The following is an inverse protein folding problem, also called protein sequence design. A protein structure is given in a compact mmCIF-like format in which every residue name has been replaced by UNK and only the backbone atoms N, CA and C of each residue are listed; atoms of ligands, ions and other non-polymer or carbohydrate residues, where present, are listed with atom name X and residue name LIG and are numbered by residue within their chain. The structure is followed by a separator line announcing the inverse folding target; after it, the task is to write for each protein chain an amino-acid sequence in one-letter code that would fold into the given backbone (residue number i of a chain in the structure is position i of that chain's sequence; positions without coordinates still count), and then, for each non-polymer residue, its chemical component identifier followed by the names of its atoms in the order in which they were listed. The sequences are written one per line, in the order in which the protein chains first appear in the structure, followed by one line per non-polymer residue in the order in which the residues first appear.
data_IF_502731218446
#
_entry.id   IF_502731218446
#
_cell.length_a   1.000
_cell.length_b   1.000
_cell.length_c   1.000
_cell.angle_alpha   90.00
_cell.angle_beta   90.00
_cell.angle_gamma   90.00
#
_symmetry.space_group_name_H-M   'P 1'
#
loop_
_entity.id
_entity.type
_entity.pdbx_description
1 polymer ?
#
# COMPACT_ATOMS: atom_id res chain seq x y z
N UNK A 1 20.63 -16.62 -28.44
CA UNK A 1 19.39 -16.28 -28.04
C UNK A 1 19.74 -16.46 -26.34
N UNK A 2 20.12 -15.29 -25.90
CA UNK A 2 19.85 -14.91 -24.52
C UNK A 2 20.02 -13.49 -24.41
N UNK A 3 19.37 -13.13 -23.20
CA UNK A 3 19.08 -11.42 -22.66
C UNK A 3 18.25 -10.83 -23.54
N UNK A 4 16.79 -11.39 -22.24
CA UNK A 4 15.57 -10.53 -22.47
C UNK A 4 15.33 -10.39 -21.19
N UNK A 5 16.25 -10.62 -20.35
CA UNK A 5 15.78 -10.17 -18.65
C UNK A 5 16.44 -9.22 -17.85
N UNK A 6 16.88 -7.70 -18.67
CA UNK A 6 17.37 -6.72 -18.02
C UNK A 6 16.39 -5.64 -18.61
N UNK A 7 14.73 -5.13 -18.40
CA UNK A 7 14.70 -4.10 -18.29
C UNK A 7 13.65 -3.57 -17.18
N UNK A 8 13.07 -4.27 -16.23
CA UNK A 8 12.20 -3.68 -15.34
C UNK A 8 12.57 -3.68 -14.04
N UNK A 9 14.07 -3.95 -13.45
CA UNK A 9 14.16 -3.81 -12.07
C UNK A 9 15.08 -2.24 -11.45
N UNK A 10 14.97 -1.37 -12.50
CA UNK A 10 15.76 -0.46 -11.99
C UNK A 10 14.69 1.33 -11.87
N UNK A 11 13.71 1.19 -12.06
CA UNK A 11 12.93 2.33 -11.20
C UNK A 11 12.19 2.43 -9.90
N UNK A 12 13.03 1.51 -9.26
CA UNK A 12 12.26 1.36 -7.68
C UNK A 12 13.58 1.57 -6.86
N UNK A 13 14.63 1.54 -7.19
CA UNK A 13 15.79 2.01 -6.54
C UNK A 13 16.41 3.52 -6.20
N UNK A 14 16.54 3.67 -4.95
CA UNK A 14 16.65 4.90 -4.72
C UNK A 14 18.19 5.66 -5.44
N UNK A 15 17.84 6.79 -5.32
CA UNK A 15 18.84 7.59 -6.29
C UNK A 15 20.22 6.82 -5.79
N UNK A 16 20.23 6.67 -4.30
CA UNK A 16 21.42 6.83 -3.39
C UNK A 16 22.21 5.18 -3.99
N UNK A 17 21.09 4.18 -3.47
CA UNK A 17 22.15 2.98 -3.92
C UNK A 17 22.17 2.60 -5.27
N UNK A 18 21.67 3.28 -6.34
CA UNK A 18 21.90 3.94 -7.70
C UNK A 18 23.64 3.80 -8.16
N UNK A 19 24.07 4.93 -7.15
CA UNK A 19 25.48 5.88 -6.96
C UNK A 19 26.05 4.72 -6.41
N UNK A 20 25.74 4.56 -5.42
CA UNK A 20 26.81 3.37 -4.70
C UNK A 20 27.16 2.26 -5.52
N UNK A 21 26.02 1.60 -6.13
CA UNK A 21 26.49 0.37 -7.36
C UNK A 21 27.23 0.95 -8.33
N UNK A 22 26.88 1.58 -8.67
CA UNK A 22 27.79 2.81 -9.71
C UNK A 22 29.57 2.93 -9.43
N UNK A 23 29.58 3.49 -8.13
CA UNK A 23 30.64 3.75 -7.52
C UNK A 23 31.85 2.42 -7.30
N UNK A 24 30.80 1.31 -6.71
CA UNK A 24 31.48 0.16 -6.75
C UNK A 24 32.22 -0.45 -7.86
N UNK A 25 31.06 -0.16 -9.29
CA UNK A 25 31.43 -0.76 -10.43
C UNK A 25 32.80 -0.23 -10.89
N UNK A 26 33.27 0.97 -10.43
CA UNK A 26 34.06 1.80 -10.57
C UNK A 26 35.70 1.26 -10.23
N UNK A 27 35.59 0.42 -9.20
CA UNK A 27 36.78 0.07 -8.30
C UNK A 27 37.67 -1.22 -9.25
N UNK A 28 38.76 -1.09 -8.60
CA UNK A 28 39.60 -2.01 -9.30
C UNK A 28 38.92 -3.59 -8.64
N UNK A 29 39.34 -4.31 -9.35
CA UNK A 29 38.85 -5.91 -9.46
C UNK A 29 38.84 -6.66 -8.32
N UNK A 30 40.36 -6.54 -7.43
CA UNK A 30 40.31 -7.21 -6.40
C UNK A 30 38.79 -6.36 -4.99
N UNK A 31 39.01 -5.29 -5.04
CA UNK A 31 37.56 -4.51 -4.48
C UNK A 31 36.13 -4.98 -4.41
N UNK A 32 36.34 -4.55 -5.66
CA UNK A 32 34.75 -4.70 -6.49
C UNK A 32 34.24 -6.26 -6.10
N UNK A 33 35.41 -7.37 -6.34
CA UNK A 33 34.77 -8.58 -6.39
C UNK A 33 34.72 -9.11 -4.94
N UNK A 34 35.00 -8.28 -3.86
CA UNK A 34 34.77 -8.43 -2.50
C UNK A 34 33.49 -7.64 -2.18
N UNK A 35 32.83 -6.28 -2.67
CA UNK A 35 32.16 -5.39 -2.39
C UNK A 35 30.42 -5.89 -2.86
N UNK A 36 30.66 -5.83 -4.32
CA UNK A 36 29.82 -6.85 -5.62
C UNK A 36 28.58 -7.34 -4.36
N UNK A 37 28.80 -8.69 -4.13
CA UNK A 37 27.93 -9.61 -3.22
C UNK A 37 27.22 -8.49 -2.38
N UNK A 38 27.88 -7.98 -1.56
CA UNK A 38 27.07 -7.23 0.12
C UNK A 38 26.02 -5.84 -0.94
N UNK A 39 26.74 -5.28 -1.96
CA UNK A 39 26.35 -3.87 -2.67
C UNK A 39 24.74 -4.94 -2.71
N UNK A 40 24.72 -5.77 -3.76
CA UNK A 40 23.57 -6.26 -4.46
C UNK A 40 22.87 -6.51 -3.71
N UNK A 41 23.18 -7.42 -1.85
CA UNK A 41 22.39 -8.49 -1.15
C UNK A 41 21.66 -7.14 -0.66
N UNK A 42 22.28 -5.76 -0.23
CA UNK A 42 21.64 -4.47 0.33
C UNK A 42 20.42 -4.04 -1.04
N UNK A 43 20.79 -4.06 -2.05
CA UNK A 43 19.73 -3.47 -3.02
C UNK A 43 18.84 -4.52 -2.96
N UNK A 44 18.48 -5.65 -3.00
CA UNK A 44 17.96 -6.76 -2.93
C UNK A 44 17.34 -6.76 -1.64
N UNK A 45 17.89 -6.02 -0.50
CA UNK A 45 16.92 -6.00 1.01
C UNK A 45 16.08 -5.09 0.82
N UNK A 46 16.42 -4.00 0.37
CA UNK A 46 15.94 -2.50 -0.09
C UNK A 46 14.51 -2.67 -0.72
N UNK A 47 14.99 -3.30 -1.87
CA UNK A 47 13.66 -3.61 -3.37
C UNK A 47 12.56 -4.53 -2.52
N UNK A 48 13.04 -5.50 -1.83
CA UNK A 48 11.94 -6.24 -1.02
C UNK A 48 11.49 -5.60 0.40
N UNK A 49 11.88 -4.80 0.97
CA UNK A 49 11.21 -3.49 1.96
C UNK A 49 10.14 -2.96 1.38
N UNK A 50 10.92 -1.81 0.43
CA UNK A 50 10.06 -0.91 -0.49
C UNK A 50 8.44 -1.54 -1.47
N UNK A 51 8.75 -2.64 -1.47
CA UNK A 51 7.66 -4.20 -2.30
C UNK A 51 6.35 -4.23 -1.03
N UNK A 52 6.99 -4.38 0.07
CA UNK A 52 6.19 -4.68 1.66
C UNK A 52 5.97 -3.32 1.94
N UNK A 53 6.47 -2.21 2.24
CA UNK A 53 5.76 -0.52 2.18
C UNK A 53 4.65 -0.78 1.18
N UNK A 54 4.84 -0.85 0.01
CA UNK A 54 3.91 -0.02 -0.96
C UNK A 54 2.58 -1.41 -0.40
N UNK A 55 2.61 -2.37 -1.09
CA UNK A 55 1.22 -3.13 -0.15
C UNK A 55 1.12 -2.87 1.21
N UNK A 56 1.97 -3.04 2.14
CA UNK A 56 0.84 -2.56 3.52
C UNK A 56 0.11 -1.02 2.84
N UNK A 57 0.39 -0.13 2.71
CA UNK A 57 0.43 0.92 2.60
C UNK A 57 -1.13 0.94 0.86
N UNK A 58 -1.37 0.35 0.64
CA UNK A 58 -2.30 -0.44 -0.24
C UNK A 58 -3.55 -0.83 0.42
N UNK A 59 -2.83 -2.04 1.39
CA UNK A 59 -3.74 -2.50 1.58
C UNK A 59 -4.72 -1.64 3.22
N UNK A 60 -3.31 -0.96 3.82
CA UNK A 60 -4.16 0.07 4.66
C UNK A 60 -5.62 1.59 4.40
N UNK A 61 -4.79 1.82 2.95
CA UNK A 61 -5.79 2.89 2.51
C UNK A 61 -7.39 2.18 1.61
N UNK A 62 -6.95 0.77 1.38
CA UNK A 62 -7.93 0.43 1.04
C UNK A 62 -9.05 -0.02 2.49
N UNK A 63 -8.50 -0.32 3.47
CA UNK A 63 -9.30 -0.63 5.03
C UNK A 63 -9.97 0.31 5.41
N UNK A 64 -8.80 1.51 5.56
CA UNK A 64 -10.11 2.76 5.29
C UNK A 64 -10.80 3.67 4.54
N UNK A 65 -10.91 2.92 3.16
CA UNK A 65 -12.13 3.45 2.33
C UNK A 65 -12.99 2.60 2.86
N UNK A 66 -12.99 1.19 3.33
CA UNK A 66 -14.06 0.54 3.50
C UNK A 66 -14.98 0.43 4.73
N UNK A 67 -13.70 1.12 5.99
CA UNK A 67 -14.60 1.45 7.38
C UNK A 67 -15.50 2.98 6.73
N UNK A 68 -14.96 3.78 6.05
CA UNK A 68 -15.85 5.18 5.33
C UNK A 68 -16.96 4.42 5.03
N UNK A 69 -16.81 3.57 4.31
CA UNK A 69 -18.37 2.68 3.36
C UNK A 69 -19.35 2.19 4.81
N UNK A 70 -18.95 1.80 5.81
CA UNK A 70 -19.54 0.73 6.62
C UNK A 70 -20.03 2.13 7.78
N UNK A 71 -19.56 3.40 8.04
CA UNK A 71 -19.87 4.46 8.22
C UNK A 71 -21.00 4.77 7.73
N UNK A 72 -21.01 4.91 6.12
CA UNK A 72 -21.80 5.73 6.34
C UNK A 72 -22.88 4.72 5.76
N UNK A 73 -22.94 3.50 6.03
CA UNK A 73 -23.99 2.36 5.68
C UNK A 73 -24.70 2.84 6.80
N UNK A 74 -23.46 2.30 8.11
CA UNK A 74 -24.12 2.90 9.30
C UNK A 74 -25.11 4.14 9.62
N UNK A 75 -24.47 4.90 9.32
CA UNK A 75 -25.75 6.53 8.56
C UNK A 75 -27.14 6.26 8.06
N UNK A 76 -27.00 5.50 7.23
CA UNK A 76 -28.03 5.60 6.37
C UNK A 76 -29.04 4.48 7.03
N UNK A 77 -28.63 3.35 7.66
CA UNK A 77 -29.89 2.54 7.98
C UNK A 77 -30.04 2.77 9.85
N UNK A 78 -29.19 3.61 10.02
CA UNK A 78 -29.75 4.76 11.48
C UNK A 78 -30.70 5.76 11.22
N UNK A 79 -30.96 6.38 10.07
CA UNK A 79 -31.69 7.39 9.86
C UNK A 79 -33.07 6.10 9.22
N UNK A 80 -32.90 5.66 8.11
CA UNK A 80 -34.06 4.60 7.88
C UNK A 80 -35.17 4.20 8.98
N UNK A 81 -34.09 3.76 10.01
CA UNK A 81 -34.96 3.13 11.40
C UNK A 81 -35.31 3.80 12.37
N UNK A 82 -34.70 5.35 12.41
CA UNK A 82 -35.72 6.57 12.60
C UNK A 82 -36.73 7.13 11.82
N UNK A 83 -36.71 7.61 10.77
CA UNK A 83 -38.52 7.55 10.23
C UNK A 83 -39.18 6.52 10.47
N UNK A 84 -38.70 5.21 10.60
CA UNK A 84 -39.92 3.87 10.60
C UNK A 84 -40.39 4.29 12.56
N UNK A 85 -39.61 4.92 13.26
CA UNK A 85 -40.15 5.01 14.42
C UNK A 85 -41.26 6.10 14.41
N UNK A 86 -40.65 7.28 13.81
CA UNK A 86 -41.50 8.23 13.69
C UNK A 86 -42.81 7.71 12.71
N UNK A 87 -42.83 7.60 12.10
CA UNK A 87 -43.80 7.00 11.22
C UNK A 87 -44.98 6.11 12.13
N UNK A 88 -44.17 5.01 13.05
CA UNK A 88 -45.17 4.33 14.29
C UNK A 88 -45.51 5.13 14.88
N UNK A 89 -44.91 5.93 15.52
CA UNK A 89 -45.24 6.85 16.35
C UNK A 89 -46.61 7.54 16.20
N UNK A 90 -46.80 8.26 15.10
CA UNK A 90 -47.72 8.83 14.26
C UNK A 90 -48.96 8.21 14.25
N UNK A 91 -48.65 6.70 13.53
CA UNK A 91 -49.84 5.53 13.25
C UNK A 91 -50.62 5.43 15.31
N UNK A 92 -49.79 4.94 15.99
CA UNK A 92 -50.11 4.76 17.28
C UNK A 92 -50.64 6.07 17.63
N UNK A 93 -50.75 7.72 17.40
CA UNK A 93 -51.24 8.44 17.96
C UNK A 93 -52.52 8.54 17.25
N UNK A 94 -52.43 8.11 15.99
CA UNK A 94 -54.12 8.27 15.25
C UNK A 94 -54.79 7.74 15.56
N UNK A 95 -54.52 6.28 16.21
CA UNK A 95 -55.25 4.90 16.76
C UNK A 95 -56.01 5.64 18.54
N UNK A 96 -55.83 6.39 18.57
CA UNK A 96 -56.47 7.52 20.16
C UNK A 96 -57.14 8.48 19.96
N UNK A 97 -57.53 9.55 18.95
CA UNK A 97 -58.37 10.25 18.73
C UNK A 97 -59.05 9.63 17.88
#
# INVERSE_FOLDING_TARGET
MSNAIQTSATKDSSPDLTQLTQAVAALPREYHQLLEPLVTKVVESQKRRHQLNKLIQEALTQLRLDIKYLEFDLQATRAERDEYKEELERFQGFEFE
#
